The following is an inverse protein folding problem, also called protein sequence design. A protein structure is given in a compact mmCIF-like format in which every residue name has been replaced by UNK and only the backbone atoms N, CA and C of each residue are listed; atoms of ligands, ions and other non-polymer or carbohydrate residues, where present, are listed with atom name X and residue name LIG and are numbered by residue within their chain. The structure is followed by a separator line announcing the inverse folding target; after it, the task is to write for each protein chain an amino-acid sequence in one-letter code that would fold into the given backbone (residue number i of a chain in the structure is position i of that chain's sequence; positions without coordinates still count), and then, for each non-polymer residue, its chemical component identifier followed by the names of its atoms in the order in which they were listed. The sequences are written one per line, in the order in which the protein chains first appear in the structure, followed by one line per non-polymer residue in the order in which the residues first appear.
data_IF_520567302587
#
_entry.id   IF_520567302587
#
_cell.length_a   1.000
_cell.length_b   1.000
_cell.length_c   1.000
_cell.angle_alpha   90.00
_cell.angle_beta   90.00
_cell.angle_gamma   90.00
#
_symmetry.space_group_name_H-M   'P 1'
#
loop_
_entity.id
_entity.type
_entity.pdbx_description
1 polymer ?
#
# COMPACT_ATOMS: atom_id res chain seq x y z
N UNK A 1 -24.71 50.59 29.73
CA UNK A 1 -25.91 50.07 28.22
C UNK A 1 -24.95 49.89 26.94
N UNK A 2 -24.37 49.24 26.09
CA UNK A 2 -24.75 47.82 26.16
C UNK A 2 -22.94 47.46 25.64
N UNK A 3 -22.66 45.89 26.37
CA UNK A 3 -21.47 45.82 25.84
C UNK A 3 -21.40 44.54 24.57
N UNK A 4 -20.13 44.92 24.01
CA UNK A 4 -20.71 43.40 23.27
C UNK A 4 -18.95 43.22 23.21
N UNK A 5 -18.70 42.18 23.69
CA UNK A 5 -17.10 41.39 23.72
C UNK A 5 -17.10 40.23 22.81
N UNK A 6 -16.26 40.82 21.52
CA UNK A 6 -15.85 39.48 20.46
C UNK A 6 -14.91 38.76 20.74
N UNK A 7 -15.15 37.57 21.18
CA UNK A 7 -13.94 36.68 21.13
C UNK A 7 -13.90 35.67 20.08
N UNK A 8 -12.50 35.43 19.25
CA UNK A 8 -12.04 35.60 18.30
C UNK A 8 -10.32 35.27 18.55
N UNK A 9 -9.60 33.73 18.65
CA UNK A 9 -9.69 32.41 18.14
C UNK A 9 -8.41 31.99 18.29
N UNK A 10 -7.71 31.27 19.41
CA UNK A 10 -7.17 30.59 19.27
C UNK A 10 -6.93 29.50 18.90
N UNK A 11 -5.91 29.37 17.58
CA UNK A 11 -5.51 28.66 16.86
C UNK A 11 -5.40 27.09 17.21
N UNK A 12 -5.63 25.77 17.87
CA UNK A 12 -5.36 25.10 18.68
C UNK A 12 -4.87 23.72 17.59
N UNK A 13 -3.55 23.77 17.18
CA UNK A 13 -2.01 22.75 16.48
C UNK A 13 -3.10 21.20 16.81
N UNK A 14 -4.00 20.88 15.28
CA UNK A 14 -3.98 19.41 15.33
C UNK A 14 -2.87 18.58 15.59
N UNK A 15 -2.27 17.90 16.62
CA UNK A 15 -1.19 17.12 16.57
C UNK A 15 -2.22 15.85 15.93
N UNK A 16 -2.11 15.83 14.62
CA UNK A 16 -2.55 14.28 14.42
C UNK A 16 -1.34 12.88 14.74
N UNK A 17 -1.17 12.31 15.61
CA UNK A 17 -0.31 10.67 15.91
C UNK A 17 -0.85 10.27 14.51
N UNK A 18 -0.05 9.92 13.66
CA UNK A 18 0.11 9.03 12.54
C UNK A 18 -0.06 7.63 12.76
N UNK A 19 -1.17 6.95 12.53
CA UNK A 19 -1.13 5.31 13.18
C UNK A 19 0.25 4.69 12.15
N UNK A 20 0.70 3.63 12.88
CA UNK A 20 1.82 2.90 13.04
C UNK A 20 1.91 2.03 11.69
N UNK A 21 2.41 2.24 10.33
CA UNK A 21 2.56 1.57 9.60
C UNK A 21 2.19 0.11 8.26
N UNK A 22 1.44 0.83 7.75
CA UNK A 22 0.23 0.84 6.47
C UNK A 22 1.66 1.34 5.61
N UNK A 23 2.34 0.31 5.25
CA UNK A 23 3.73 0.88 3.70
C UNK A 23 3.02 1.01 2.63
N UNK A 24 3.37 2.30 2.19
CA UNK A 24 2.85 3.09 1.03
C UNK A 24 2.71 1.95 0.16
N UNK A 25 1.24 1.84 -0.80
CA UNK A 25 0.94 1.31 -2.23
C UNK A 25 2.32 1.68 -3.21
N UNK A 26 2.27 0.36 -4.08
CA UNK A 26 3.47 0.62 -4.81
C UNK A 26 3.00 1.22 -6.39
N UNK A 27 1.87 1.85 -6.08
CA UNK A 27 1.23 3.44 -6.63
C UNK A 27 1.80 4.51 -6.16
N UNK A 28 1.53 4.65 -5.03
CA UNK A 28 2.01 5.38 -4.26
C UNK A 28 3.86 5.94 -3.90
N UNK A 29 4.38 4.67 -4.14
CA UNK A 29 5.57 4.49 -4.34
C UNK A 29 6.24 4.67 -6.23
N UNK A 30 5.44 4.32 -6.48
CA UNK A 30 5.94 4.65 -7.90
C UNK A 30 5.63 6.18 -8.47
N UNK A 31 4.64 6.84 -7.87
CA UNK A 31 4.68 7.94 -8.21
C UNK A 31 5.54 8.76 -7.26
N UNK A 32 6.05 8.57 -5.99
CA UNK A 32 7.30 9.61 -5.61
C UNK A 32 8.55 9.66 -5.86
N UNK A 33 8.88 8.26 -6.23
CA UNK A 33 9.74 8.18 -7.42
C UNK A 33 9.96 8.71 -8.45
N UNK A 34 9.01 8.87 -9.05
CA UNK A 34 8.84 9.24 -10.42
C UNK A 34 8.70 11.23 -10.23
N UNK A 35 8.08 11.75 -9.21
CA UNK A 35 8.46 13.01 -9.15
C UNK A 35 9.44 13.43 -8.48
N UNK A 36 10.40 12.94 -7.86
CA UNK A 36 11.77 13.14 -7.32
C UNK A 36 12.84 12.72 -8.74
N UNK A 37 12.21 12.13 -9.75
CA UNK A 37 13.06 12.31 -11.02
C UNK A 37 12.75 13.35 -11.79
N UNK A 38 11.64 13.89 -11.97
CA UNK A 38 10.72 15.13 -12.13
C UNK A 38 11.97 15.88 -12.11
N UNK A 39 12.14 16.08 -10.68
CA UNK A 39 12.79 17.79 -10.44
C UNK A 39 14.12 17.94 -10.06
N UNK A 40 14.83 15.77 -10.38
CA UNK A 40 16.73 16.05 -9.90
C UNK A 40 17.58 16.61 -11.34
N UNK A 41 18.32 17.13 -10.73
CA UNK A 41 19.14 17.50 -12.06
C UNK A 41 19.74 16.58 -12.77
N UNK A 42 20.31 15.19 -11.67
CA UNK A 42 21.01 14.37 -12.47
C UNK A 42 20.30 13.07 -11.80
N UNK A 43 20.58 11.96 -12.27
CA UNK A 43 19.47 10.71 -11.75
C UNK A 43 20.69 9.86 -11.31
N UNK A 44 20.38 9.51 -10.20
CA UNK A 44 21.72 8.59 -9.27
C UNK A 44 20.90 7.06 -9.84
N UNK A 45 22.39 6.65 -10.05
CA UNK A 45 22.15 4.90 -10.16
C UNK A 45 20.87 4.10 -9.43
N UNK A 46 21.09 4.87 -7.77
CA UNK A 46 20.35 4.29 -6.97
C UNK A 46 18.68 4.15 -7.12
N UNK A 47 18.47 5.27 -7.72
CA UNK A 47 17.21 5.60 -8.50
C UNK A 47 16.53 4.90 -9.54
N UNK A 48 17.31 4.38 -10.48
CA UNK A 48 16.95 3.39 -11.52
C UNK A 48 16.85 1.91 -10.81
N UNK A 49 17.92 1.86 -9.94
CA UNK A 49 17.86 0.52 -9.19
C UNK A 49 16.51 0.24 -8.34
N UNK A 50 15.86 1.27 -8.22
CA UNK A 50 14.89 1.51 -7.31
C UNK A 50 13.66 0.97 -8.09
N UNK A 51 13.53 1.98 -8.95
CA UNK A 51 12.35 1.72 -10.10
C UNK A 51 12.84 0.40 -10.89
N UNK A 52 13.86 -0.06 -11.15
CA UNK A 52 13.84 -1.43 -11.71
C UNK A 52 13.50 -2.62 -10.74
N UNK A 53 13.20 -2.46 -9.28
CA UNK A 53 12.87 -3.13 -8.53
C UNK A 53 11.49 -3.28 -8.38
N UNK A 54 11.12 -2.26 -8.32
CA UNK A 54 9.58 -1.66 -8.36
C UNK A 54 8.76 -2.16 -9.69
N UNK A 55 9.36 -2.36 -10.72
CA UNK A 55 8.91 -2.52 -12.21
C UNK A 55 8.55 -4.58 -11.88
N UNK A 56 9.61 -4.76 -11.33
CA UNK A 56 9.89 -6.10 -11.13
C UNK A 56 8.61 -6.75 -10.25
N UNK A 57 8.41 -6.13 -8.68
CA UNK A 57 7.52 -5.83 -7.89
C UNK A 57 6.48 -6.19 -8.34
N UNK A 58 6.00 -5.23 -9.10
CA UNK A 58 4.72 -4.97 -10.07
C UNK A 58 4.29 -5.95 -10.56
N UNK A 59 5.67 -6.30 -11.99
CA UNK A 59 5.26 -7.44 -12.82
C UNK A 59 4.75 -8.86 -12.18
N UNK A 60 5.40 -9.11 -10.84
CA UNK A 60 5.10 -10.49 -10.39
C UNK A 60 3.42 -10.34 -9.44
N UNK A 61 3.07 -8.79 -8.84
CA UNK A 61 1.88 -9.20 -8.55
C UNK A 61 0.94 -8.56 -9.66
N UNK A 62 0.91 -8.75 -10.74
CA UNK A 62 0.17 -7.85 -12.22
C UNK A 62 -0.59 -6.54 -11.14
N UNK A 63 0.45 -5.59 -10.61
CA UNK A 63 0.03 -4.63 -10.69
C UNK A 63 0.08 -3.50 -11.81
N UNK A 64 -1.27 -3.53 -12.69
CA UNK A 64 -0.93 -2.45 -13.98
C UNK A 64 -0.97 -1.45 -13.37
N UNK A 65 -1.79 -0.85 -12.02
CA UNK A 65 -1.65 1.08 -12.42
C UNK A 65 -0.24 1.13 -11.72
N UNK A 66 0.22 0.29 -11.15
CA UNK A 66 2.07 0.85 -11.15
C UNK A 66 2.64 0.57 -12.20
N UNK A 67 2.85 -0.24 -12.56
CA UNK A 67 3.19 0.12 -14.12
C UNK A 67 3.05 0.71 -15.24
N UNK A 68 1.66 1.20 -14.93
CA UNK A 68 0.88 2.31 -16.04
C UNK A 68 1.64 3.69 -15.59
N UNK A 69 1.83 3.65 -14.60
CA UNK A 69 2.25 5.06 -14.00
C UNK A 69 3.49 4.98 -14.25
N UNK A 70 4.38 4.03 -13.59
CA UNK A 70 5.53 3.86 -14.14
C UNK A 70 6.00 4.34 -15.64
N UNK A 71 5.43 3.50 -16.19
CA UNK A 71 5.42 3.54 -17.87
C UNK A 71 5.10 5.27 -18.31
N UNK A 72 4.39 5.86 -18.32
CA UNK A 72 3.27 6.64 -18.68
C UNK A 72 4.40 8.01 -17.83
N UNK A 73 5.13 7.85 -16.40
CA UNK A 73 5.60 8.53 -15.95
C UNK A 73 7.20 8.75 -16.69
N UNK A 74 8.15 7.72 -17.18
CA UNK A 74 8.66 7.82 -17.90
C UNK A 74 9.03 7.98 -19.39
N UNK A 75 8.08 7.63 -19.73
CA UNK A 75 7.84 8.38 -21.40
C UNK A 75 7.47 9.81 -21.20
N UNK A 76 6.97 10.36 -20.11
CA UNK A 76 6.68 11.90 -19.60
C UNK A 76 8.65 12.73 -19.40
N UNK A 77 8.96 11.82 -18.53
CA UNK A 77 10.44 12.32 -18.42
C UNK A 77 11.51 12.10 -19.66
N UNK A 78 10.86 10.88 -20.56
CA UNK A 78 11.79 10.98 -22.11
C UNK A 78 11.63 12.03 -22.84
N UNK A 79 10.27 12.84 -22.76
CA UNK A 79 9.88 13.54 -24.04
C UNK A 79 10.69 15.02 -22.60
N UNK A 80 10.35 15.11 -21.88
CA UNK A 80 10.74 16.67 -21.65
C UNK A 80 11.95 16.60 -21.12
N UNK A 81 12.52 15.91 -20.89
CA UNK A 81 14.64 15.88 -20.59
C UNK A 81 15.24 14.99 -22.00
N UNK A 82 15.24 14.80 -23.04
CA UNK A 82 15.52 13.71 -23.06
C UNK A 82 15.36 14.00 -24.87
N UNK A 83 14.63 14.91 -25.59
CA UNK A 83 13.83 14.72 -26.83
C UNK A 83 15.27 15.48 -27.94
N UNK A 84 16.26 16.41 -27.24
CA UNK A 84 17.10 17.20 -28.20
C UNK A 84 18.50 16.47 -27.80
N UNK A 85 18.49 14.77 -28.93
CA UNK A 85 19.44 14.37 -28.66
C UNK A 85 21.12 14.44 -28.85
N UNK A 86 21.03 15.63 -29.85
CA UNK A 86 22.61 15.99 -30.29
C UNK A 86 23.02 17.12 -29.02
N UNK A 87 21.65 17.31 -28.22
CA UNK A 87 22.26 18.58 -27.51
C UNK A 87 22.76 17.86 -25.95
N UNK A 88 22.22 16.49 -25.86
CA UNK A 88 22.71 15.91 -24.60
C UNK A 88 24.54 15.57 -24.24
N UNK A 89 24.90 15.68 -23.07
CA UNK A 89 26.08 14.92 -22.84
C UNK A 89 26.10 13.44 -22.42
N UNK A 90 27.39 12.75 -22.64
CA UNK A 90 27.30 11.68 -22.70
C UNK A 90 26.87 10.65 -21.07
N UNK A 91 27.21 11.62 -20.37
CA UNK A 91 26.07 11.14 -19.22
C UNK A 91 24.53 10.96 -19.43
N UNK A 92 23.98 11.89 -19.69
CA UNK A 92 22.67 12.36 -20.36
C UNK A 92 22.59 11.32 -21.22
N UNK A 93 23.17 11.02 -22.23
CA UNK A 93 22.54 10.23 -22.79
C UNK A 93 22.43 8.53 -22.55
N UNK A 94 23.67 8.19 -21.51
CA UNK A 94 23.12 6.77 -20.71
C UNK A 94 21.95 7.30 -20.36
N UNK A 95 21.72 7.83 -18.99
CA UNK A 95 20.67 8.21 -19.01
C UNK A 95 19.12 8.14 -19.91
N UNK A 96 19.55 8.59 -20.37
CA UNK A 96 18.06 8.50 -21.90
C UNK A 96 17.80 7.09 -22.01
N UNK A 97 18.90 6.03 -22.10
CA UNK A 97 19.21 4.40 -22.76
C UNK A 97 18.54 4.09 -21.55
N UNK A 98 18.85 4.49 -20.53
CA UNK A 98 18.17 3.40 -19.03
C UNK A 98 16.94 3.80 -18.86
N UNK A 99 15.93 4.99 -19.21
CA UNK A 99 14.88 5.52 -19.20
C UNK A 99 14.46 4.94 -19.88
N UNK A 100 14.76 4.42 -21.56
CA UNK A 100 14.15 3.78 -22.90
C UNK A 100 13.82 2.45 -22.28
N UNK A 101 15.17 1.86 -21.72
CA UNK A 101 15.09 0.44 -21.06
C UNK A 101 14.14 0.12 -20.33
N UNK A 102 13.90 1.23 -18.76
CA UNK A 102 12.81 0.75 -18.16
C UNK A 102 11.12 0.85 -18.73
N UNK A 103 10.96 2.63 -19.53
CA UNK A 103 10.09 2.02 -20.61
C UNK A 103 9.77 0.65 -21.07
N UNK A 104 10.75 -0.05 -21.57
CA UNK A 104 10.58 -1.10 -23.06
C UNK A 104 10.03 -2.14 -21.95
N UNK A 105 10.96 -2.10 -20.90
CA UNK A 105 10.46 -3.27 -19.95
C UNK A 105 9.28 -3.77 -19.24
N UNK A 106 8.42 -2.08 -18.56
CA UNK A 106 7.08 -1.56 -18.04
C UNK A 106 6.36 -2.31 -19.30
N UNK A 107 6.35 -1.82 -20.49
CA UNK A 107 5.85 -2.33 -21.99
C UNK A 107 5.34 -3.24 -21.91
N UNK A 108 6.48 -4.13 -22.07
CA UNK A 108 6.46 -5.91 -22.47
C UNK A 108 5.87 -6.33 -20.55
N UNK A 109 6.27 -6.01 -19.57
CA UNK A 109 5.20 -6.44 -18.35
C UNK A 109 3.56 -6.29 -18.64
N UNK A 110 3.27 -4.99 -19.01
CA UNK A 110 2.38 -4.93 -18.82
C UNK A 110 1.57 -5.88 -20.17
N UNK A 111 2.16 -5.86 -21.36
CA UNK A 111 1.45 -6.58 -22.57
C UNK A 111 1.81 -8.71 -22.46
N UNK A 112 2.40 -8.41 -21.37
CA UNK A 112 2.30 -10.26 -20.89
C UNK A 112 1.60 -10.29 -19.62
N UNK A 113 1.17 -9.19 -19.13
CA UNK A 113 0.36 -9.47 -17.99
C UNK A 113 -1.07 -10.37 -18.47
N UNK A 114 -1.64 -11.60 -17.79
CA UNK A 114 -2.45 -12.36 -18.00
C UNK A 114 -3.77 -11.53 -18.29
N UNK A 115 -4.06 -11.59 -19.59
CA UNK A 115 -5.29 -11.34 -20.13
C UNK A 115 -6.70 -11.54 -19.47
N UNK A 116 -7.44 -10.59 -18.80
CA UNK A 116 -8.32 -11.20 -17.75
C UNK A 116 -8.81 -12.52 -18.30
N UNK A 117 -8.62 -13.38 -18.25
CA UNK A 117 -9.35 -14.46 -18.13
C UNK A 117 -10.28 -14.38 -17.24
N UNK A 118 -11.51 -13.62 -17.63
CA UNK A 118 -12.86 -13.33 -16.87
C UNK A 118 -12.75 -14.68 -15.78
N UNK A 119 -12.55 -14.88 -14.93
CA UNK A 119 -12.68 -15.62 -13.71
C UNK A 119 -14.17 -16.11 -13.82
N UNK A 120 -15.15 -15.80 -14.06
CA UNK A 120 -16.37 -16.02 -14.00
C UNK A 120 -16.89 -16.28 -13.10
N UNK A 121 -16.20 -15.53 -11.58
CA UNK A 121 -16.26 -16.15 -10.21
C UNK A 121 -17.94 -15.86 -10.21
N UNK A 122 -18.39 -17.35 -9.85
CA UNK A 122 -19.97 -17.16 -9.65
C UNK A 122 -20.14 -16.48 -8.25
N UNK A 123 -21.08 -15.83 -7.94
CA UNK A 123 -21.12 -15.00 -6.56
C UNK A 123 -21.32 -16.14 -5.60
N UNK A 124 -20.70 -16.41 -4.17
CA UNK A 124 -20.90 -17.17 -3.17
C UNK A 124 -20.19 -18.20 -3.43
N UNK A 125 -19.47 -18.22 -5.01
CA UNK A 125 -18.49 -19.51 -5.04
C UNK A 125 -17.56 -19.34 -4.39
N UNK A 126 -16.96 -20.72 -3.93
CA UNK A 126 -15.60 -21.34 -2.94
C UNK A 126 -14.50 -19.71 -3.39
N UNK A 127 -14.40 -19.46 -4.88
CA UNK A 127 -13.05 -18.69 -4.70
C UNK A 127 -13.71 -17.40 -4.88
N UNK A 128 -15.32 -17.04 -4.76
CA UNK A 128 -15.41 -15.78 -4.88
C UNK A 128 -15.64 -15.67 -2.96
N UNK A 129 -15.76 -16.14 -2.35
CA UNK A 129 -15.13 -16.04 -0.60
C UNK A 129 -14.47 -16.02 -0.42
N UNK A 130 -13.14 -16.70 -1.08
CA UNK A 130 -11.88 -17.02 -0.63
C UNK A 130 -11.31 -15.42 -0.71
N UNK A 131 -11.79 -14.78 -2.50
CA UNK A 131 -10.94 -13.55 -2.80
C UNK A 131 -11.38 -12.61 -2.00
N UNK A 132 -12.84 -12.64 -1.53
CA UNK A 132 -13.24 -11.62 -1.15
C UNK A 132 -12.52 -11.41 0.72
N UNK A 133 -12.82 -12.96 1.44
CA UNK A 133 -11.77 -12.92 2.73
C UNK A 133 -10.76 -12.45 2.82
N UNK A 134 -9.37 -12.77 1.83
CA UNK A 134 -8.21 -12.28 1.31
C UNK A 134 -8.55 -10.67 1.23
N UNK A 135 -9.61 -9.98 0.78
CA UNK A 135 -9.44 -8.82 0.41
C UNK A 135 -9.54 -8.05 1.47
N UNK A 136 -10.69 -8.59 2.55
CA UNK A 136 -11.12 -8.37 4.28
C UNK A 136 -9.67 -8.30 5.17
N UNK A 137 -9.37 -9.21 5.19
CA UNK A 137 -7.92 -9.95 5.69
C UNK A 137 -6.85 -9.76 4.75
N UNK A 138 -6.07 -9.40 4.34
CA UNK A 138 -4.77 -9.61 3.70
C UNK A 138 -3.59 -10.42 4.70
N UNK A 139 -2.80 -11.43 4.21
CA UNK A 139 -1.74 -12.29 5.09
C UNK A 139 -2.27 -12.98 6.04
N UNK A 140 -3.60 -13.77 5.55
CA UNK A 140 -3.97 -14.58 6.27
C UNK A 140 -3.79 -16.30 5.83
N UNK A 141 -3.22 -17.30 6.67
CA UNK A 141 -3.01 -18.48 5.91
C UNK A 141 -3.71 -19.09 5.70
N UNK A 142 -3.35 -20.73 5.09
CA UNK A 142 -4.42 -21.49 4.30
C UNK A 142 -5.22 -22.05 5.27
N UNK A 143 -4.69 -22.62 6.64
CA UNK A 143 -5.40 -22.58 7.84
C UNK A 143 -6.47 -22.07 8.44
N UNK A 144 -5.92 -20.33 8.42
CA UNK A 144 -6.94 -19.52 8.66
C UNK A 144 -8.05 -19.51 7.82
N UNK A 145 -7.80 -19.21 6.86
CA UNK A 145 -9.00 -19.33 5.54
C UNK A 145 -9.64 -20.45 5.19
N UNK A 146 -9.56 -21.71 5.68
CA UNK A 146 -10.01 -23.03 5.70
C UNK A 146 -11.00 -23.04 6.71
N UNK A 147 -10.56 -22.61 8.16
CA UNK A 147 -11.22 -22.37 9.10
C UNK A 147 -12.35 -21.11 8.88
N UNK A 148 -12.32 -20.13 8.40
CA UNK A 148 -13.27 -19.21 8.06
C UNK A 148 -14.00 -19.70 7.02
N UNK A 149 -13.74 -19.85 6.23
CA UNK A 149 -14.54 -20.36 4.82
C UNK A 149 -15.61 -21.36 4.89
N UNK A 150 -15.20 -22.48 5.97
CA UNK A 150 -15.67 -23.69 6.31
C UNK A 150 -15.46 -24.59 5.54
N UNK A 151 -13.99 -24.95 4.79
CA UNK A 151 -13.65 -25.64 4.15
C UNK A 151 -12.18 -26.63 4.49
N UNK A 152 -11.65 -27.10 3.70
CA UNK A 152 -10.44 -28.09 3.69
C UNK A 152 -9.18 -27.21 3.60
N UNK A 153 -8.29 -27.16 3.82
CA UNK A 153 -6.91 -26.67 3.40
C UNK A 153 -6.58 -26.84 1.99
N UNK A 154 -6.94 -28.05 1.51
CA UNK A 154 -6.76 -28.66 0.01
C UNK A 154 -7.50 -27.70 -0.74
N UNK A 155 -8.65 -27.73 -0.53
CA UNK A 155 -9.78 -26.40 -1.17
C UNK A 155 -9.05 -25.36 -1.34
N UNK A 156 -8.72 -24.84 -0.28
CA UNK A 156 -7.81 -23.40 0.06
C UNK A 156 -6.72 -23.46 -1.19
N UNK A 157 -5.81 -24.55 -0.99
CA UNK A 157 -4.55 -24.13 -1.67
C UNK A 157 -5.43 -24.64 -3.39
N UNK A 158 -6.17 -25.49 -3.53
CA UNK A 158 -6.53 -25.70 -4.91
C UNK A 158 -7.22 -24.41 -5.99
N UNK A 159 -8.08 -23.52 -5.02
CA UNK A 159 -8.54 -22.40 -4.97
C UNK A 159 -7.51 -21.32 -5.34
N UNK A 160 -6.68 -21.05 -4.36
CA UNK A 160 -5.51 -20.15 -4.09
C UNK A 160 -5.09 -20.18 -5.43
N UNK A 161 -3.91 -21.65 -5.73
CA UNK A 161 -4.06 -21.95 -7.30
C UNK A 161 -3.79 -21.18 -8.33
N UNK A 162 -5.43 -21.31 -8.45
CA UNK A 162 -6.09 -20.73 -9.61
C UNK A 162 -6.25 -19.50 -9.83
N UNK A 163 -6.49 -18.92 -8.56
CA UNK A 163 -6.24 -17.19 -8.14
C UNK A 163 -4.92 -16.39 -8.65
N UNK A 164 -4.17 -17.46 -8.27
CA UNK A 164 -2.80 -16.80 -8.30
C UNK A 164 -2.54 -16.65 -9.59
N UNK A 165 -2.62 -18.14 -10.06
CA UNK A 165 -2.48 -17.91 -11.65
C UNK A 165 -3.29 -17.13 -12.66
N UNK A 166 -4.45 -16.37 -12.24
CA UNK A 166 -5.62 -15.49 -12.44
C UNK A 166 -4.70 -14.14 -12.49
N UNK A 167 -3.81 -14.00 -10.69
CA UNK A 167 -3.14 -12.55 -11.11
C UNK A 167 -3.93 -11.69 -9.92
N UNK A 168 -4.98 -12.60 -9.68
CA UNK A 168 -5.53 -11.48 -8.56
C UNK A 168 -5.67 -11.79 -6.64
N UNK A 169 -4.53 -12.88 -6.32
CA UNK A 169 -3.76 -12.92 -5.54
C UNK A 169 -2.90 -13.00 -6.07
N UNK A 170 -1.47 -13.22 -4.53
CA UNK A 170 -0.41 -13.26 -4.45
C UNK A 170 -0.09 -14.25 -3.21
N UNK A 171 1.64 -14.64 -3.39
CA UNK A 171 1.48 -15.67 -1.82
C UNK A 171 2.76 -15.77 -1.78
N UNK A 172 2.73 -15.22 -0.36
CA UNK A 172 4.25 -15.13 0.35
C UNK A 172 3.88 -16.57 1.13
N UNK A 173 5.26 -17.40 1.44
CA UNK A 173 5.75 -18.47 2.11
C UNK A 173 6.54 -18.05 3.57
N UNK A 174 5.69 -18.23 3.97
CA UNK A 174 6.14 -18.20 5.71
C UNK A 174 6.59 -19.39 6.69
N UNK A 175 7.71 -19.84 7.40
CA UNK A 175 7.95 -20.85 7.85
C UNK A 175 7.47 -22.38 6.64
N UNK A 176 6.18 -22.77 7.33
CA UNK A 176 5.44 -23.70 6.51
C UNK A 176 4.42 -23.53 6.85
N UNK A 177 3.76 -22.32 6.58
CA UNK A 177 2.41 -21.90 6.15
C UNK A 177 2.64 -20.74 4.83
N UNK A 178 1.45 -21.07 4.25
CA UNK A 178 0.97 -19.98 3.01
C UNK A 178 0.59 -19.11 3.22
N UNK A 179 1.04 -17.71 2.98
CA UNK A 179 0.14 -16.10 3.35
C UNK A 179 -0.55 -15.90 2.22
N UNK A 180 -1.72 -15.32 2.06
CA UNK A 180 -2.22 -15.09 0.98
C UNK A 180 -2.34 -13.83 1.04
N UNK A 181 -2.42 -12.90 0.18
CA UNK A 181 -2.54 -11.12 0.23
C UNK A 181 -3.13 -11.41 -1.27
N UNK A 182 -4.35 -10.43 -1.93
CA UNK A 182 -5.18 -9.74 -2.41
C UNK A 182 -4.05 -8.56 -3.64
N UNK A 183 -3.70 -9.06 -4.99
CA UNK A 183 -2.84 -8.29 -5.72
C UNK A 183 -4.11 -7.15 -5.95
N UNK A 184 -3.67 -5.46 -6.17
CA UNK A 184 -4.12 -4.57 -6.76
C UNK A 184 -5.37 -4.62 -7.72
N UNK A 185 -5.23 -5.89 -8.99
CA UNK A 185 -6.16 -6.46 -9.62
C UNK A 185 -6.89 -6.85 -9.10
N UNK A 186 -6.87 -7.97 -8.14
CA UNK A 186 -7.88 -8.42 -7.13
C UNK A 186 -8.91 -7.59 -6.87
N UNK A 187 -8.62 -6.55 -6.47
CA UNK A 187 -9.23 -5.47 -5.70
C UNK A 187 -9.82 -4.71 -6.48
N UNK A 188 -9.28 -4.51 -7.84
CA UNK A 188 -10.43 -3.90 -8.99
C UNK A 188 -11.20 -5.05 -9.22
N UNK A 189 -10.76 -5.70 -9.62
CA UNK A 189 -12.01 -7.23 -10.00
C UNK A 189 -12.83 -7.48 -9.38
N UNK A 190 -12.92 -7.27 -7.78
CA UNK A 190 -13.83 -7.28 -7.12
C UNK A 190 -14.77 -6.24 -6.21
N UNK A 191 -14.70 -5.14 -7.37
CA UNK A 191 -14.62 -4.09 -7.35
C UNK A 191 -16.15 -4.17 -8.89
N UNK A 192 -15.28 -4.10 -9.85
CA UNK A 192 -15.81 -4.06 -10.98
C UNK A 192 -17.56 -5.30 -10.71
N UNK A 193 -17.09 -6.56 -10.33
CA UNK A 193 -18.24 -7.50 -10.13
C UNK A 193 -19.49 -7.33 -9.23
N UNK A 194 -18.74 -6.21 -8.08
CA UNK A 194 -19.86 -6.10 -7.04
C UNK A 194 -19.86 -7.67 -5.82
N UNK A 195 -18.86 -8.06 -5.60
CA UNK A 195 -18.84 -9.56 -5.12
C UNK A 195 -17.82 -8.89 -3.80
N UNK A 196 -17.72 -7.81 -3.17
CA UNK A 196 -17.60 -7.05 -2.36
C UNK A 196 -18.81 -6.48 -1.65
N UNK A 197 -19.07 -7.00 0.00
CA UNK A 197 -20.50 -6.90 0.66
C UNK A 197 -20.15 -5.17 0.87
N UNK A 198 -21.47 -4.72 0.19
CA UNK A 198 -21.67 -2.88 0.76
C UNK A 198 -21.42 -2.64 1.99
N UNK A 199 -20.60 -1.97 2.46
CA UNK A 199 -20.40 -2.12 4.14
C UNK A 199 -21.85 -1.47 4.87
N UNK A 200 -21.78 -2.33 5.29
CA UNK A 200 -23.61 -2.26 6.06
C UNK A 200 -22.91 -1.43 6.98
N UNK A 201 -24.13 0.04 7.10
CA UNK A 201 -24.67 0.78 7.87
C UNK A 201 -24.32 0.39 9.25
N UNK A 202 -24.08 -0.20 10.19
CA UNK A 202 -23.93 -1.30 11.59
C UNK A 202 -22.23 -0.90 11.94
N UNK A 203 -21.37 -1.07 11.30
CA UNK A 203 -20.13 -0.74 11.60
C UNK A 203 -19.82 0.41 12.65
N UNK A 204 -20.67 1.46 13.06
CA UNK A 204 -20.08 1.89 14.41
C UNK A 204 -19.72 1.66 15.29
N UNK A 205 -17.83 1.89 15.50
CA UNK A 205 -17.74 1.44 16.97
C UNK A 205 -18.19 1.43 18.14
N UNK A 206 -18.74 0.99 19.44
CA UNK A 206 -19.52 1.18 19.92
C UNK A 206 -18.58 2.25 21.08
N UNK A 207 -19.56 3.32 21.51
CA UNK A 207 -19.54 3.97 21.64
C UNK A 207 -18.53 3.92 23.81
N UNK A 208 -17.54 4.68 23.01
CA UNK A 208 -16.14 4.28 24.03
C UNK A 208 -16.60 4.28 25.53
N UNK A 209 -16.97 3.37 27.31
CA UNK A 209 -16.82 3.59 27.97
C UNK A 209 -16.45 5.00 28.63
N UNK A 210 -16.99 6.22 29.23
CA UNK A 210 -16.73 7.52 29.58
C UNK A 210 -15.58 6.87 30.41
N UNK A 211 -14.26 7.70 30.68
CA UNK A 211 -13.29 7.31 31.22
C UNK A 211 -13.92 8.13 32.44
N UNK A 212 -13.13 7.65 33.93
CA UNK A 212 -14.06 7.90 35.23
C UNK A 212 -12.49 8.05 35.74
N UNK A 213 -12.66 9.40 35.81
CA UNK A 213 -11.67 10.35 36.06
C UNK A 213 -11.34 9.75 37.66
N UNK A 214 -9.79 9.96 38.12
CA UNK A 214 -9.41 9.30 39.38
C UNK A 214 -9.55 10.94 39.99
N UNK A 215 -10.27 11.10 41.15
CA UNK A 215 -10.45 11.88 42.28
C UNK A 215 -8.86 12.37 42.72
N UNK A 216 -8.50 13.31 43.23
CA UNK A 216 -7.42 14.22 43.55
C UNK A 216 -7.76 13.95 45.31
N UNK A 217 -7.11 13.83 46.02
CA UNK A 217 -6.84 13.85 47.45
C UNK A 217 -5.72 14.54 47.67
N UNK A 218 -5.34 15.58 47.77
CA UNK A 218 -4.11 16.12 47.80
C UNK A 218 -3.12 16.20 49.29
N UNK A 219 -2.42 16.62 50.15
CA UNK A 219 -1.58 16.81 51.45
C UNK A 219 -0.51 15.93 51.23
N UNK A 220 0.66 16.51 51.56
CA UNK A 220 1.59 17.66 52.09
C UNK A 220 2.79 17.59 51.79
N UNK A 221 3.68 18.54 51.99
CA UNK A 221 4.92 19.13 51.51
C UNK A 221 5.81 18.04 52.17
N UNK A 222 7.89 18.22 51.57
CA UNK A 222 8.65 17.51 51.88
C UNK A 222 9.28 18.58 53.50
N UNK A 223 10.07 17.82 54.46
CA UNK A 223 11.02 18.73 54.47
C UNK A 223 12.48 17.75 54.55
N UNK A 224 13.18 18.96 53.76
CA UNK A 224 14.89 18.36 53.56
C UNK A 224 15.72 18.91 54.99
N UNK A 225 16.70 18.58 54.79
CA UNK A 225 17.94 16.90 54.41
C UNK A 225 18.78 17.01 55.04
N UNK A 226 19.97 15.92 54.95
CA UNK A 226 20.47 15.21 55.95
C UNK A 226 22.01 14.65 54.73
N UNK A 227 22.95 15.48 55.36
CA UNK A 227 24.21 15.73 55.19
C UNK A 227 25.02 14.04 55.01
N UNK A 228 26.17 13.88 53.91
CA UNK A 228 27.41 13.37 54.03
C UNK A 228 27.53 11.80 54.30
N UNK A 229 28.63 11.13 53.78
CA UNK A 229 29.84 11.36 53.40
C UNK A 229 30.28 9.72 52.45
N UNK A 230 31.09 10.15 51.89
CA UNK A 230 32.04 9.36 51.00
C UNK A 230 33.18 8.81 51.94
N UNK A 231 33.52 7.46 51.84
CA UNK A 231 34.87 7.03 51.49
C UNK A 231 34.70 6.97 49.84
#
# INVERSE_FOLDING_TARGET
MATTTSTTGVADATDAAGAPGAAPGRLAEARRLLEGLEHAKSIEEGRFSALGMLITDASLCADEPALTAIKDGLQWLHRTRYLDVPALDPDQREERGRVLGLIDVAHWALRRMPSGLQLGLRPGGHAARFLVAVAARPGRSNRELAAELGTDDTEISRVGRRLLAAGVVWRRKEWRSNLWDITPRGRAYLAETGLLPAPSDGDAPPPSPASSGPTRRGVDPDPSPGHRRRP
#
